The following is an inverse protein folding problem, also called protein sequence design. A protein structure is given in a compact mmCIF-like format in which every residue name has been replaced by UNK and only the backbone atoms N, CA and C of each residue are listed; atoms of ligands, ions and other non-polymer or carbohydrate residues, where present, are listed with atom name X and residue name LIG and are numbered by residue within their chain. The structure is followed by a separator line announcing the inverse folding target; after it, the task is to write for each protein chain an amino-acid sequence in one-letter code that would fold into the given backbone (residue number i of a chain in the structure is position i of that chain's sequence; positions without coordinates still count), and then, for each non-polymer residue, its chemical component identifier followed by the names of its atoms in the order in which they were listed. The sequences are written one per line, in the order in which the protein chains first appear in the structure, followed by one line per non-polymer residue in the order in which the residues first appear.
data_IF_977767427848
#
_entry.id   IF_977767427848
#
_cell.length_a   1.000
_cell.length_b   1.000
_cell.length_c   1.000
_cell.angle_alpha   90.00
_cell.angle_beta   90.00
_cell.angle_gamma   90.00
#
_symmetry.space_group_name_H-M   'P 1'
#
loop_
_entity.id
_entity.type
_entity.pdbx_description
1 polymer ?
#
# COMPACT_ATOMS: atom_id res chain seq x y z
N UNK A 1 -24.63 3.87 23.33
CA UNK A 1 -24.05 2.36 22.58
C UNK A 1 -22.88 2.54 22.53
N UNK A 2 -22.43 3.72 21.39
CA UNK A 2 -21.08 4.21 21.16
C UNK A 2 -19.70 3.70 22.10
N UNK A 3 -20.19 4.24 23.57
CA UNK A 3 -19.45 3.68 24.07
C UNK A 3 -19.42 2.06 24.69
N UNK A 4 -20.22 1.29 24.33
CA UNK A 4 -20.37 -0.18 24.72
C UNK A 4 -19.48 -0.47 24.11
N UNK A 5 -19.11 -0.63 22.84
CA UNK A 5 -18.21 -1.01 21.67
C UNK A 5 -17.07 -0.86 21.79
N UNK A 6 -16.76 0.08 22.23
CA UNK A 6 -14.81 0.54 22.44
C UNK A 6 -14.91 -0.19 23.67
N UNK A 7 -15.69 0.03 24.89
CA UNK A 7 -15.52 -1.17 26.00
C UNK A 7 -14.89 -2.15 25.67
N UNK A 8 -15.99 -2.98 24.84
CA UNK A 8 -16.07 -4.77 24.16
C UNK A 8 -14.66 -4.87 23.57
N UNK A 9 -13.82 -3.88 22.86
CA UNK A 9 -12.57 -3.79 21.63
C UNK A 9 -12.24 -3.57 22.85
N UNK A 10 -11.63 -3.06 24.14
CA UNK A 10 -10.35 -2.11 24.73
C UNK A 10 -10.68 -3.27 25.85
N UNK A 11 -11.54 -3.82 25.93
CA UNK A 11 -11.43 -5.18 26.94
C UNK A 11 -11.15 -6.91 26.48
N UNK A 12 -11.69 -6.65 25.21
CA UNK A 12 -11.11 -7.73 24.77
C UNK A 12 -9.63 -7.92 23.67
N UNK A 13 -9.39 -6.60 22.73
CA UNK A 13 -8.29 -6.62 21.90
C UNK A 13 -7.02 -6.20 22.50
N UNK A 14 -5.78 -6.72 22.31
CA UNK A 14 -4.67 -6.34 22.58
C UNK A 14 -4.55 -5.09 21.96
N UNK A 15 -4.21 -3.70 23.33
CA UNK A 15 -4.28 -2.63 22.66
C UNK A 15 -2.64 -2.30 21.87
N UNK A 16 -2.30 -2.37 20.48
CA UNK A 16 -1.62 -1.60 19.46
C UNK A 16 -1.93 -0.89 18.77
N UNK A 17 -2.63 -0.53 19.10
CA UNK A 17 -3.40 0.48 18.40
C UNK A 17 -3.79 1.64 19.13
N UNK A 18 -3.39 3.21 18.71
CA UNK A 18 -4.06 4.42 19.12
C UNK A 18 -5.14 4.72 18.63
N UNK A 19 -6.58 4.30 18.80
CA UNK A 19 -7.82 3.98 18.50
C UNK A 19 -8.31 5.63 18.21
N UNK A 20 -8.81 6.19 17.14
CA UNK A 20 -9.45 7.33 17.18
C UNK A 20 -10.81 6.99 17.93
N UNK A 21 -11.77 8.28 18.53
CA UNK A 21 -12.75 7.57 19.75
C UNK A 21 -13.86 7.69 18.47
N UNK A 22 -13.67 6.93 18.18
CA UNK A 22 -15.58 6.72 16.68
C UNK A 22 -15.79 5.66 16.47
N UNK A 23 -16.65 5.30 16.86
CA UNK A 23 -17.29 3.50 16.35
C UNK A 23 -17.80 3.69 15.09
N UNK A 24 -17.46 2.96 13.86
CA UNK A 24 -17.81 2.99 12.38
C UNK A 24 -18.52 1.74 12.05
N UNK A 25 -19.47 1.91 11.89
CA UNK A 25 -20.89 0.70 11.41
C UNK A 25 -20.60 0.15 9.73
N UNK A 26 -21.15 1.23 9.20
CA UNK A 26 -21.43 1.06 7.55
C UNK A 26 -21.09 1.94 6.53
N UNK A 27 -20.79 1.85 5.34
CA UNK A 27 -20.34 2.82 5.05
C UNK A 27 -21.30 2.82 3.12
N UNK A 28 -21.18 3.72 2.40
CA UNK A 28 -21.68 4.22 1.22
C UNK A 28 -20.75 5.28 0.45
N UNK A 29 -20.17 4.66 -0.66
CA UNK A 29 -19.25 5.80 -1.57
C UNK A 29 -18.08 5.93 -0.78
N UNK A 30 -17.98 7.16 -0.63
CA UNK A 30 -17.02 7.63 0.51
C UNK A 30 -16.87 8.17 1.74
N UNK A 31 -18.03 8.06 1.98
CA UNK A 31 -18.61 7.91 3.57
C UNK A 31 -18.50 6.48 4.20
N UNK A 32 -18.27 7.16 5.62
CA UNK A 32 -18.55 6.06 6.41
C UNK A 32 -19.54 6.62 7.99
N UNK A 33 -20.36 5.84 8.35
CA UNK A 33 -21.42 6.07 9.13
C UNK A 33 -21.22 5.59 10.93
N UNK A 34 -21.40 6.15 11.72
CA UNK A 34 -21.45 5.67 13.33
C UNK A 34 -23.13 4.23 13.43
N UNK A 35 -23.07 4.30 14.62
CA UNK A 35 -24.77 3.42 14.60
C UNK A 35 -25.21 4.51 15.10
N UNK A 36 -25.21 5.43 15.22
CA UNK A 36 -25.85 6.83 15.37
C UNK A 36 -26.66 7.41 13.97
N UNK A 37 -25.74 7.46 13.21
CA UNK A 37 -26.15 7.64 11.96
C UNK A 37 -25.03 9.05 11.47
N UNK A 38 -24.15 9.21 12.50
CA UNK A 38 -23.58 10.50 12.05
C UNK A 38 -22.53 10.25 11.01
N UNK A 39 -22.45 11.27 10.12
CA UNK A 39 -21.85 11.03 8.22
C UNK A 39 -20.28 11.35 8.79
N UNK A 40 -19.30 10.93 8.04
CA UNK A 40 -17.94 10.55 8.09
C UNK A 40 -17.44 10.86 6.55
N UNK A 41 -16.79 11.98 6.12
CA UNK A 41 -16.31 12.03 4.88
C UNK A 41 -14.59 10.82 5.40
N UNK A 42 -14.54 9.93 4.58
CA UNK A 42 -13.61 9.04 4.63
C UNK A 42 -12.41 9.48 3.61
N UNK A 43 -10.70 10.02 3.75
CA UNK A 43 -10.21 10.57 3.28
C UNK A 43 -8.76 9.65 3.77
N UNK A 44 -8.66 8.30 4.61
CA UNK A 44 -7.90 7.27 5.14
C UNK A 44 -8.45 5.83 4.12
N UNK A 45 -9.39 5.56 3.82
CA UNK A 45 -9.43 4.21 2.98
C UNK A 45 -9.23 3.16 3.60
N UNK A 46 -9.31 3.59 5.16
CA UNK A 46 -8.77 1.95 6.08
C UNK A 46 -7.10 2.08 5.35
N UNK A 47 -6.33 2.69 5.32
CA UNK A 47 -4.75 2.77 4.81
C UNK A 47 -4.76 2.31 3.45
N UNK A 48 -5.75 2.96 2.60
CA UNK A 48 -5.87 2.66 1.26
C UNK A 48 -6.04 1.56 0.79
N UNK A 49 -7.23 0.73 1.43
CA UNK A 49 -7.44 -0.18 0.86
C UNK A 49 -9.29 -0.26 0.24
N UNK A 50 -9.90 0.05 0.55
CA UNK A 50 -11.54 0.79 0.50
C UNK A 50 -11.20 1.68 -1.27
N UNK A 51 -10.62 0.59 -2.33
CA UNK A 51 -10.67 1.70 -3.42
C UNK A 51 -11.67 2.39 -3.80
N UNK A 52 -12.54 1.35 -4.09
CA UNK A 52 -13.70 1.21 -4.61
C UNK A 52 -15.21 1.79 -3.91
N UNK A 53 -14.52 2.59 -2.77
CA UNK A 53 -15.19 3.27 -1.73
C UNK A 53 -16.25 1.88 -1.17
N UNK A 54 -16.87 2.33 -0.12
CA UNK A 54 -17.98 1.66 0.22
C UNK A 54 -19.35 1.20 -0.12
N UNK A 55 -20.04 -0.06 0.13
CA UNK A 55 -21.06 -0.67 -0.44
C UNK A 55 -21.00 -0.56 -2.03
N UNK A 56 -20.01 -0.81 -2.76
CA UNK A 56 -20.05 -0.95 -4.14
C UNK A 56 -20.46 -2.13 -4.64
N UNK A 57 -22.07 -2.40 -5.25
CA UNK A 57 -23.41 -3.43 -5.16
C UNK A 57 -22.60 -4.65 -6.54
N UNK A 58 -21.88 -4.06 -7.46
CA UNK A 58 -21.51 -5.01 -8.28
C UNK A 58 -20.27 -5.49 -7.72
N UNK A 59 -19.32 -5.17 -6.94
CA UNK A 59 -18.15 -5.56 -6.12
C UNK A 59 -18.80 -6.78 -4.95
N UNK A 60 -19.72 -6.48 -3.86
CA UNK A 60 -20.33 -7.01 -3.61
C UNK A 60 -21.63 -8.63 -3.74
N UNK A 61 -22.00 -8.21 -4.67
CA UNK A 61 -22.92 -9.04 -5.52
C UNK A 61 -21.53 -10.07 -6.18
N UNK A 62 -20.53 -10.09 -6.70
CA UNK A 62 -19.88 -11.09 -6.49
C UNK A 62 -18.92 -11.74 -5.71
N UNK A 63 -18.45 -11.32 -4.64
CA UNK A 63 -18.43 -11.67 -3.30
C UNK A 63 -19.35 -12.71 -2.73
N UNK A 64 -20.71 -12.33 -2.91
CA UNK A 64 -22.21 -13.07 -2.31
C UNK A 64 -22.18 -14.61 -2.85
N UNK A 65 -22.07 -14.46 -4.48
CA UNK A 65 -22.37 -15.48 -5.49
C UNK A 65 -20.81 -16.36 -5.03
N UNK A 66 -19.89 -15.95 -5.08
CA UNK A 66 -18.32 -16.66 -4.77
C UNK A 66 -18.72 -17.40 -3.22
N UNK A 67 -18.82 -16.56 -1.92
CA UNK A 67 -19.27 -17.03 -1.09
C UNK A 67 -20.57 -18.27 -0.97
N UNK A 68 -21.40 -18.26 -2.00
CA UNK A 68 -22.58 -19.22 -2.12
C UNK A 68 -21.76 -20.27 -2.59
N UNK A 69 -20.61 -20.09 -3.86
CA UNK A 69 -19.86 -21.56 -4.34
C UNK A 69 -19.55 -22.22 -4.04
N UNK A 70 -17.90 -21.36 -3.19
CA UNK A 70 -16.85 -21.90 -2.53
C UNK A 70 -15.90 -20.53 -2.00
N UNK A 71 -15.88 -20.88 -0.53
CA UNK A 71 -14.78 -19.95 -0.48
C UNK A 71 -13.41 -19.95 0.15
N UNK A 72 -13.26 -21.78 0.21
CA UNK A 72 -12.12 -21.70 0.13
C UNK A 72 -11.28 -23.94 -0.20
N UNK A 73 -10.63 -23.09 -0.83
CA UNK A 73 -9.51 -25.07 -1.19
C UNK A 73 -8.19 -24.49 -0.96
N UNK A 74 -7.43 -25.80 -0.65
CA UNK A 74 -5.93 -25.70 -0.81
C UNK A 74 -5.27 -25.30 -2.09
N UNK A 75 -4.00 -25.10 -2.32
CA UNK A 75 -3.16 -25.20 -3.29
C UNK A 75 -2.69 -26.25 -3.73
N UNK A 76 -3.31 -27.17 -3.50
CA UNK A 76 -2.83 -28.47 -3.81
C UNK A 76 -3.92 -28.90 -4.87
N UNK A 77 -4.93 -28.31 -5.02
CA UNK A 77 -5.84 -28.57 -5.99
C UNK A 77 -6.15 -27.57 -6.75
N UNK A 78 -6.22 -27.53 -8.24
CA UNK A 78 -6.76 -26.09 -9.45
C UNK A 78 -8.49 -25.67 -8.58
N UNK A 79 -8.49 -24.52 -8.52
CA UNK A 79 -9.77 -24.07 -9.10
C UNK A 79 -9.98 -22.99 -10.25
N UNK A 80 -11.72 -22.38 -10.31
CA UNK A 80 -11.99 -22.02 -11.25
C UNK A 80 -11.51 -20.47 -11.31
N UNK A 81 -10.91 -19.92 -9.87
CA UNK A 81 -11.01 -18.24 -10.00
C UNK A 81 -9.21 -17.78 -9.59
N UNK A 82 -8.35 -18.50 -9.23
CA UNK A 82 -6.94 -18.68 -8.79
C UNK A 82 -6.14 -18.31 -10.01
N UNK A 83 -6.43 -18.96 -11.16
CA UNK A 83 -6.08 -18.78 -12.41
C UNK A 83 -6.02 -17.73 -12.62
N UNK A 84 -7.69 -17.15 -13.19
CA UNK A 84 -7.76 -16.15 -13.83
C UNK A 84 -7.65 -15.05 -13.24
N UNK A 85 -7.71 -14.83 -11.62
CA UNK A 85 -7.30 -13.31 -10.75
C UNK A 85 -5.73 -13.45 -10.81
N UNK A 86 -4.88 -14.45 -11.33
CA UNK A 86 -3.60 -14.53 -11.59
C UNK A 86 -3.32 -13.72 -12.94
N UNK A 87 -3.55 -14.16 -13.78
CA UNK A 87 -3.97 -13.77 -15.65
C UNK A 87 -4.41 -12.13 -15.18
N UNK A 88 -5.07 -11.84 -14.53
CA UNK A 88 -6.05 -10.38 -14.50
C UNK A 88 -4.41 -9.63 -13.91
N UNK A 89 -4.02 -9.75 -12.96
CA UNK A 89 -2.94 -9.48 -12.12
C UNK A 89 -1.74 -9.25 -13.29
N UNK A 90 -1.67 -9.92 -13.80
CA UNK A 90 -0.75 -10.59 -14.76
C UNK A 90 -0.41 -9.08 -15.98
N UNK A 91 -2.02 -9.19 -16.60
CA UNK A 91 -2.26 -7.65 -17.45
C UNK A 91 -1.78 -6.58 -17.09
N UNK A 92 -2.16 -6.46 -16.02
CA UNK A 92 -2.29 -5.20 -15.12
C UNK A 92 -0.62 -4.74 -14.83
N UNK A 93 0.07 -5.71 -14.17
CA UNK A 93 1.45 -5.63 -14.35
C UNK A 93 2.57 -6.04 -15.24
N UNK A 94 2.13 -6.57 -15.61
CA UNK A 94 3.11 -6.77 -17.13
C UNK A 94 4.08 -7.92 -16.47
N UNK A 95 4.00 -8.23 -15.08
CA UNK A 95 4.59 -9.31 -14.74
C UNK A 95 4.43 -10.88 -15.47
N UNK A 96 5.37 -11.56 -14.88
CA UNK A 96 5.39 -13.19 -15.69
C UNK A 96 4.83 -14.24 -14.83
N UNK A 97 4.85 -13.91 -13.64
CA UNK A 97 4.07 -15.06 -12.62
C UNK A 97 3.75 -13.97 -11.10
N UNK A 98 3.15 -14.41 -10.65
CA UNK A 98 2.22 -14.18 -9.69
C UNK A 98 2.20 -15.23 -8.12
N UNK A 99 2.18 -14.72 -7.17
CA UNK A 99 2.29 -15.72 -5.92
C UNK A 99 1.02 -14.57 -4.86
N UNK A 100 0.06 -15.54 -4.30
CA UNK A 100 -1.16 -14.60 -3.41
C UNK A 100 -0.62 -15.22 -1.95
N UNK A 101 -0.94 -14.44 -1.63
CA UNK A 101 -1.05 -14.08 0.06
C UNK A 101 -1.95 -13.60 0.38
N UNK A 102 -1.99 -13.28 1.87
CA UNK A 102 -3.36 -13.09 2.50
C UNK A 102 -2.95 -11.43 3.15
N UNK A 103 -2.03 -10.95 2.53
CA UNK A 103 -1.16 -9.73 3.14
C UNK A 103 -0.04 -8.75 2.61
N UNK A 104 -0.20 -7.53 2.65
CA UNK A 104 1.64 -6.92 2.44
C UNK A 104 2.59 -7.70 2.66
N UNK A 105 2.63 -7.56 4.53
CA UNK A 105 3.65 -8.48 4.81
C UNK A 105 4.07 -9.68 4.62
N UNK A 106 3.12 -10.82 4.26
CA UNK A 106 3.68 -11.93 3.54
C UNK A 106 4.06 -11.75 2.30
N UNK A 107 3.64 -10.49 1.37
CA UNK A 107 3.96 -10.52 0.07
C UNK A 107 5.70 -9.94 0.14
N UNK A 108 5.85 -9.28 1.05
CA UNK A 108 7.17 -9.01 1.22
C UNK A 108 8.02 -10.27 1.91
N UNK A 109 7.26 -10.78 2.78
CA UNK A 109 8.58 -12.28 3.13
C UNK A 109 9.01 -12.58 2.05
N UNK A 110 7.72 -13.37 1.08
CA UNK A 110 7.77 -13.86 -0.37
C UNK A 110 8.62 -13.28 -1.12
N UNK A 111 8.57 -12.20 -1.40
CA UNK A 111 10.15 -11.36 -2.18
C UNK A 111 11.30 -11.26 -1.60
N UNK A 112 11.83 -10.83 -0.27
CA UNK A 112 12.59 -11.40 0.28
C UNK A 112 13.02 -12.92 -0.23
N UNK A 113 12.17 -14.14 0.34
CA UNK A 113 12.64 -15.53 -0.11
C UNK A 113 13.09 -15.78 -1.35
N UNK A 114 12.33 -14.82 -2.86
CA UNK A 114 12.55 -15.23 -3.70
C UNK A 114 13.81 -14.55 -4.65
N UNK A 115 14.42 -13.53 -4.02
CA UNK A 115 15.54 -12.81 -3.82
C UNK A 115 16.64 -13.16 -3.75
N UNK A 116 16.46 -13.96 -2.27
CA UNK A 116 18.05 -14.53 -1.97
C UNK A 116 17.69 -16.03 -2.16
N UNK A 117 16.52 -16.49 -2.86
CA UNK A 117 16.92 -17.88 -3.13
C UNK A 117 16.99 -17.63 -4.82
N UNK A 118 16.92 -16.62 -5.71
CA UNK A 118 17.77 -16.37 -6.91
C UNK A 118 19.01 -16.30 -6.85
N UNK A 119 19.59 -15.33 -5.80
CA UNK A 119 20.79 -15.76 -5.77
C UNK A 119 21.36 -17.02 -5.16
N UNK A 120 20.78 -17.77 -4.51
CA UNK A 120 21.42 -19.13 -4.38
C UNK A 120 21.23 -19.69 -5.56
N UNK A 121 20.28 -20.08 -6.39
CA UNK A 121 20.60 -20.66 -7.81
C UNK A 121 20.99 -20.15 -8.62
N UNK A 122 21.57 -18.62 -8.71
CA UNK A 122 22.66 -18.53 -9.30
C UNK A 122 24.31 -18.51 -8.83
N UNK A 123 24.13 -19.17 -7.78
CA UNK A 123 25.42 -19.22 -6.87
C UNK A 123 26.28 -18.12 -6.28
N UNK A 124 25.42 -17.07 -6.26
CA UNK A 124 26.59 -15.73 -5.99
C UNK A 124 26.50 -15.27 -4.58
N UNK A 125 26.22 -16.41 -3.52
CA UNK A 125 26.37 -16.08 -2.50
C UNK A 125 26.16 -14.91 -1.89
N UNK A 126 25.46 -14.25 -2.29
CA UNK A 126 24.49 -12.80 -2.08
C UNK A 126 23.15 -12.78 -1.14
N UNK A 127 23.10 -12.63 -0.33
CA UNK A 127 22.10 -12.29 0.85
C UNK A 127 21.48 -11.13 1.23
N UNK A 128 22.38 -9.95 0.66
CA UNK A 128 21.95 -8.25 1.77
C UNK A 128 20.78 -8.08 1.22
N UNK A 129 20.10 -7.12 1.80
CA UNK A 129 19.35 -6.00 1.11
C UNK A 129 19.59 -4.73 1.54
N UNK A 130 19.88 -3.56 0.90
CA UNK A 130 19.39 -2.55 0.80
C UNK A 130 17.89 -1.96 0.78
N UNK A 131 17.85 -1.38 1.75
CA UNK A 131 16.29 -0.91 2.02
C UNK A 131 16.67 1.03 2.05
N UNK A 132 15.37 1.87 2.45
CA UNK A 132 15.22 2.97 2.45
C UNK A 132 15.18 3.38 3.91
N UNK A 133 15.83 4.45 4.19
CA UNK A 133 15.12 5.38 5.46
C UNK A 133 13.49 5.66 5.67
N UNK A 134 12.74 5.74 6.45
CA UNK A 134 11.84 6.08 6.69
C UNK A 134 10.63 4.85 6.06
N UNK A 135 11.02 3.93 5.24
CA UNK A 135 10.33 3.15 4.78
C UNK A 135 9.41 1.91 6.19
N UNK A 136 8.52 1.68 5.06
CA UNK A 136 7.43 0.63 5.67
C UNK A 136 7.45 -0.28 4.80
N UNK A 137 7.57 -1.80 4.93
CA UNK A 137 7.53 -3.18 5.07
C UNK A 137 6.42 -3.89 5.39
N UNK A 138 6.06 -3.80 6.35
CA UNK A 138 5.76 -4.53 7.39
C UNK A 138 5.94 -4.88 9.04
N UNK A 139 5.59 -5.75 9.30
CA UNK A 139 5.30 -5.98 10.62
C UNK A 139 6.07 -7.51 11.47
N UNK A 140 5.58 -8.40 10.06
CA UNK A 140 6.55 -9.53 10.50
C UNK A 140 8.20 -9.49 10.36
N UNK A 141 8.84 -10.53 11.09
CA UNK A 141 10.38 -10.04 11.43
C UNK A 141 11.29 -10.45 10.13
N UNK A 142 11.07 -10.77 8.94
CA UNK A 142 11.54 -10.31 7.98
C UNK A 142 10.95 -8.79 7.13
N UNK A 143 9.83 -8.61 6.92
CA UNK A 143 9.06 -7.09 6.73
C UNK A 143 9.81 -5.94 7.43
N UNK A 144 9.45 -6.63 8.86
CA UNK A 144 10.06 -5.68 9.90
C UNK A 144 11.65 -5.06 10.11
N UNK A 145 12.38 -6.21 9.77
CA UNK A 145 13.54 -6.09 9.40
C UNK A 145 14.40 -4.58 8.16
N UNK A 146 13.44 -4.84 7.07
CA UNK A 146 13.41 -3.72 5.82
C UNK A 146 12.63 -2.39 5.96
N UNK A 147 12.30 -2.52 7.28
CA UNK A 147 11.13 -1.00 7.68
C UNK A 147 12.28 -0.16 8.25
N UNK A 148 12.23 0.90 7.45
CA UNK A 148 13.06 1.65 7.61
C UNK A 148 12.93 3.00 9.19
N UNK A 149 11.76 2.63 9.95
CA UNK A 149 11.70 3.04 11.16
C UNK A 149 11.92 2.93 12.08
N UNK A 150 13.44 2.86 12.78
CA UNK A 150 13.99 2.22 13.74
C UNK A 150 12.89 2.15 14.96
N UNK A 151 12.52 2.52 15.24
CA UNK A 151 11.60 2.58 16.34
C UNK A 151 10.49 1.12 16.40
N UNK A 152 10.55 0.87 14.94
CA UNK A 152 9.46 -0.31 14.74
C UNK A 152 10.03 -1.28 15.21
N UNK A 153 12.04 -1.87 14.93
CA UNK A 153 12.52 -2.57 14.61
C UNK A 153 13.51 -3.10 15.80
N UNK A 154 13.50 -1.88 16.40
CA UNK A 154 14.69 -2.38 17.99
C UNK A 154 13.92 -2.88 19.22
N UNK A 155 12.66 -2.97 19.63
CA UNK A 155 11.99 -4.03 20.16
C UNK A 155 12.49 -5.87 19.77
N UNK A 156 12.61 -5.47 18.85
CA UNK A 156 12.72 -6.97 18.33
C UNK A 156 13.78 -7.56 17.99
N UNK A 157 14.90 -6.70 17.97
CA UNK A 157 16.02 -7.19 18.09
C UNK A 157 16.48 -8.65 18.72
N UNK A 158 17.25 -9.60 17.84
CA UNK A 158 18.15 -9.44 16.67
C UNK A 158 17.01 -10.01 15.71
N UNK A 159 17.08 -9.13 14.16
CA UNK A 159 15.76 -9.45 12.96
C UNK A 159 16.51 -9.85 12.07
N UNK A 160 16.07 -10.01 10.94
CA UNK A 160 16.89 -10.75 9.65
C UNK A 160 17.98 -9.73 9.39
N UNK A 161 19.02 -10.43 9.68
CA UNK A 161 20.33 -9.73 9.43
C UNK A 161 21.10 -9.39 8.20
N UNK A 162 21.93 -8.41 7.72
CA UNK A 162 22.21 -7.77 6.22
C UNK A 162 20.87 -7.28 5.55
N UNK A 163 20.90 -6.34 6.08
CA UNK A 163 19.96 -5.14 6.07
C UNK A 163 20.51 -3.57 6.23
N UNK A 164 21.11 -2.89 5.31
CA UNK A 164 21.40 -1.77 5.52
C UNK A 164 20.33 -0.82 4.47
N UNK A 165 20.08 0.56 5.05
CA UNK A 165 19.61 1.56 4.73
C UNK A 165 20.38 3.04 4.45
N UNK A 166 19.48 3.19 3.02
CA UNK A 166 19.98 4.38 2.21
C UNK A 166 18.68 5.22 2.21
N UNK A 167 19.37 6.51 2.65
CA UNK A 167 18.61 8.04 2.46
C UNK A 167 17.84 7.70 1.09
N UNK A 168 16.84 8.24 0.80
CA UNK A 168 15.46 8.01 0.06
C UNK A 168 16.28 9.38 -1.02
N UNK A 169 15.72 9.19 -2.31
CA UNK A 169 16.29 9.97 -2.80
C UNK A 169 17.27 10.73 -3.22
N UNK A 170 18.44 9.79 -2.65
CA UNK A 170 19.40 9.80 -2.87
C UNK A 170 20.61 8.93 -3.14
N UNK A 171 21.54 8.51 -4.51
CA UNK A 171 21.31 7.57 -5.37
C UNK A 171 23.10 7.54 -4.94
N UNK A 172 23.18 8.40 -4.33
CA UNK A 172 25.17 8.16 -3.82
C UNK A 172 24.98 7.75 -2.72
N UNK A 173 24.00 7.83 -1.42
CA UNK A 173 23.54 6.63 -0.68
C UNK A 173 23.72 5.45 -0.98
N UNK A 174 22.71 5.11 -1.84
CA UNK A 174 23.04 4.05 -2.32
C UNK A 174 23.76 3.07 -2.87
N UNK A 175 24.80 3.82 -3.96
CA UNK A 175 26.07 3.32 -3.93
C UNK A 175 27.24 2.90 -3.19
N UNK A 176 26.89 3.66 -2.37
CA UNK A 176 27.91 3.48 -0.99
C UNK A 176 27.85 2.43 -0.33
N UNK A 177 26.12 1.94 0.22
CA UNK A 177 25.94 0.43 0.18
C UNK A 177 26.12 -0.69 -0.38
N UNK A 178 26.00 -0.42 -1.96
CA UNK A 178 26.40 -1.43 -2.70
C UNK A 178 27.70 -2.50 -2.84
N UNK A 179 27.62 -4.37 -1.75
CA UNK A 179 29.02 -4.39 -1.89
C UNK A 179 28.45 -6.29 -2.79
N UNK A 180 29.34 -7.01 -2.56
CA UNK A 180 29.72 -8.50 -3.07
C UNK A 180 28.64 -9.31 -2.56
N UNK A 181 27.80 -8.66 -1.59
CA UNK A 181 26.67 -9.81 -0.72
C UNK A 181 25.13 -9.11 -0.86
N UNK A 182 25.24 -7.71 -1.40
CA UNK A 182 23.93 -7.41 -1.81
C UNK A 182 23.34 -8.34 -2.56
N UNK A 183 22.18 -9.04 -2.49
CA UNK A 183 20.94 -9.18 -3.60
C UNK A 183 20.26 -8.56 -4.21
N UNK A 184 19.23 -7.72 -3.75
CA UNK A 184 18.44 -6.57 -3.85
C UNK A 184 18.48 -5.44 -3.28
N UNK A 185 17.91 -4.49 -3.80
CA UNK A 185 17.03 -3.36 -3.47
C UNK A 185 16.09 -3.15 -3.39
N UNK A 186 15.35 -3.00 -2.21
CA UNK A 186 14.00 -2.39 -2.24
C UNK A 186 13.39 -1.05 -1.82
N UNK A 187 12.35 -0.89 -2.29
CA UNK A 187 11.62 0.43 -1.94
C UNK A 187 10.75 0.63 -2.32
N UNK A 188 9.56 1.60 -1.77
CA UNK A 188 8.64 2.09 -1.97
C UNK A 188 8.83 3.34 -3.16
N UNK A 189 7.58 3.30 -4.47
CA UNK A 189 7.50 4.15 -5.40
C UNK A 189 7.29 5.45 -4.65
N UNK A 190 6.35 5.64 -3.20
CA UNK A 190 6.05 6.78 -2.67
C UNK A 190 5.90 6.23 -1.06
N UNK A 191 6.76 6.64 -0.31
CA UNK A 191 6.49 6.38 0.75
C UNK A 191 5.33 6.45 1.64
N UNK A 192 4.46 5.95 1.91
CA UNK A 192 3.58 6.06 2.85
C UNK A 192 3.26 6.48 3.98
N UNK A 193 3.76 5.70 5.00
CA UNK A 193 4.51 5.80 6.33
C UNK A 193 5.15 6.88 6.63
N UNK A 194 6.60 6.96 5.88
CA UNK A 194 7.43 7.70 6.00
C UNK A 194 7.12 9.39 5.58
N UNK A 195 6.05 9.76 5.69
CA UNK A 195 5.87 11.21 5.12
C UNK A 195 5.44 11.63 4.00
N UNK A 196 4.86 11.04 3.07
CA UNK A 196 4.37 10.79 1.68
C UNK A 196 5.49 11.19 0.83
N UNK A 197 6.26 10.41 0.53
CA UNK A 197 8.01 10.94 -0.01
C UNK A 197 7.54 10.17 -1.53
N UNK A 198 7.30 11.14 -2.37
CA UNK A 198 7.42 10.30 -4.07
C UNK A 198 9.34 10.00 -4.02
N UNK A 199 9.24 9.03 -4.91
CA UNK A 199 10.89 9.06 -5.76
C UNK A 199 10.56 9.95 -7.11
N UNK A 200 11.79 10.69 -7.01
CA UNK A 200 12.02 11.05 -8.43
C UNK A 200 12.22 10.02 -9.17
N UNK A 201 12.12 10.19 -10.41
CA UNK A 201 11.82 9.47 -11.68
C UNK A 201 13.57 9.22 -12.06
N UNK A 202 14.31 10.61 -11.96
CA UNK A 202 15.77 10.21 -11.93
C UNK A 202 16.28 9.41 -10.62
N UNK A 203 16.16 9.08 -9.87
CA UNK A 203 16.44 8.09 -8.80
C UNK A 203 15.99 6.65 -8.94
N UNK A 204 14.82 6.41 -9.63
CA UNK A 204 14.32 5.23 -9.76
C UNK A 204 14.67 4.63 -10.70
N UNK A 205 15.45 5.44 -11.76
CA UNK A 205 16.20 5.12 -12.87
C UNK A 205 17.61 5.12 -12.72
N UNK A 206 18.16 5.24 -11.71
CA UNK A 206 19.32 5.15 -10.99
C UNK A 206 19.46 3.75 -10.64
N UNK A 207 18.39 3.37 -9.40
CA UNK A 207 18.46 2.28 -8.99
C UNK A 207 18.03 1.33 -9.82
N UNK A 208 17.13 1.58 -10.83
CA UNK A 208 17.57 0.50 -11.65
C UNK A 208 18.67 0.22 -12.74
N UNK A 209 19.17 1.04 -12.78
CA UNK A 209 20.95 1.23 -13.55
C UNK A 209 21.89 0.50 -12.63
N UNK A 210 21.77 0.49 -11.16
CA UNK A 210 22.61 0.21 -10.53
C UNK A 210 22.20 -0.70 -10.06
N UNK A 211 21.20 -1.92 -9.79
CA UNK A 211 20.69 -3.06 -10.15
C UNK A 211 21.04 -3.92 -11.33
N UNK A 212 21.07 -3.49 -12.34
CA UNK A 212 21.56 -4.13 -13.66
C UNK A 212 22.83 -4.07 -13.51
N UNK A 213 24.10 -3.09 -13.26
CA UNK A 213 25.43 -2.46 -13.50
C UNK A 213 25.60 -4.27 -12.90
N UNK A 214 25.21 -4.20 -10.96
CA UNK A 214 25.91 -5.07 -10.35
C UNK A 214 24.62 -6.16 -10.10
N UNK A 215 23.78 -6.62 -11.33
CA UNK A 215 23.54 -8.23 -10.98
C UNK A 215 22.44 -8.33 -10.22
N UNK A 216 22.45 -7.48 -9.01
CA UNK A 216 21.00 -7.70 -8.17
C UNK A 216 19.86 -6.98 -8.79
N UNK A 217 19.05 -7.70 -7.83
CA UNK A 217 17.40 -7.22 -7.83
C UNK A 217 16.74 -5.89 -7.33
N UNK A 218 15.63 -5.71 -8.36
CA UNK A 218 15.03 -4.46 -7.81
C UNK A 218 13.74 -4.84 -7.33
N UNK A 219 13.35 -4.42 -5.92
CA UNK A 219 11.59 -4.99 -5.51
C UNK A 219 11.25 -3.80 -5.03
N UNK A 220 9.88 -3.26 -6.00
CA UNK A 220 9.08 -2.45 -5.90
C UNK A 220 7.59 -2.84 -4.50
N UNK A 221 7.75 -2.16 -3.77
CA UNK A 221 6.65 -1.91 -2.80
C UNK A 221 5.92 -1.27 -3.68
N UNK A 222 4.81 -1.93 -3.85
CA UNK A 222 3.71 -0.86 -4.32
C UNK A 222 2.08 -1.84 -3.34
N UNK A 223 2.25 -1.69 -2.58
CA UNK A 223 1.63 -2.32 -1.38
C UNK A 223 0.27 -1.57 -1.54
N UNK A 224 0.98 0.38 -0.90
CA UNK A 224 0.20 1.26 -0.59
C UNK A 224 0.35 2.41 -1.93
N UNK A 225 0.84 2.21 -2.64
CA UNK A 225 0.80 3.35 -3.65
C UNK A 225 0.45 2.77 -5.04
N UNK A 226 0.41 1.50 -5.48
CA UNK A 226 -0.44 0.58 -6.20
C UNK A 226 -2.02 0.96 -6.66
N UNK A 227 -2.85 0.08 -7.21
CA UNK A 227 -3.85 -0.15 -7.73
C UNK A 227 -4.53 0.99 -8.21
N UNK A 228 -3.82 1.47 -8.88
CA UNK A 228 -4.45 3.16 -9.25
C UNK A 228 -4.52 4.11 -8.67
N UNK A 229 -3.75 4.31 -7.64
CA UNK A 229 -3.83 5.29 -6.58
C UNK A 229 -3.09 6.41 -7.09
N UNK A 230 -1.87 6.02 -7.71
CA UNK A 230 -0.61 7.32 -8.43
C UNK A 230 -1.20 7.72 -9.99
N UNK A 231 -2.66 7.15 -10.42
CA UNK A 231 -3.03 7.56 -11.46
C UNK A 231 -2.60 6.20 -12.65
N UNK A 232 -1.55 5.20 -12.57
CA UNK A 232 -1.26 4.11 -13.27
C UNK A 232 -1.90 3.09 -12.45
N UNK A 233 -1.55 1.98 -13.11
CA UNK A 233 -1.97 0.70 -12.08
C UNK A 233 -1.22 0.56 -10.78
N UNK A 234 0.30 0.97 -11.29
CA UNK A 234 1.50 0.53 -10.39
C UNK A 234 1.90 2.05 -10.18
N UNK A 235 2.76 2.31 -9.41
CA UNK A 235 3.43 3.88 -9.11
C UNK A 235 5.00 3.75 -10.16
N UNK A 236 5.85 2.59 -10.08
CA UNK A 236 6.61 1.79 -11.06
C UNK A 236 6.78 2.46 -12.63
N UNK A 237 5.16 1.91 -12.83
CA UNK A 237 4.96 2.26 -14.31
C UNK A 237 5.48 3.14 -14.89
N UNK A 238 4.70 4.72 -13.94
CA UNK A 238 5.34 5.77 -14.35
C UNK A 238 7.16 6.23 -14.38
N UNK A 239 7.31 5.49 -14.01
CA UNK A 239 9.48 5.80 -13.60
C UNK A 239 10.11 5.16 -15.01
N UNK A 240 9.60 4.97 -16.06
CA UNK A 240 10.23 4.20 -16.87
C UNK A 240 11.15 3.36 -16.58
N UNK A 241 10.88 2.13 -15.84
CA UNK A 241 11.32 1.05 -15.24
C UNK A 241 10.71 0.04 -15.42
N UNK A 242 11.44 -1.01 -15.41
CA UNK A 242 10.28 -2.33 -14.52
C UNK A 242 11.31 -3.10 -13.74
N UNK A 243 10.89 -3.30 -12.18
CA UNK A 243 11.45 -3.58 -11.63
C UNK A 243 11.15 -5.58 -11.52
N UNK A 244 11.97 -6.15 -11.12
CA UNK A 244 12.30 -8.04 -11.62
C UNK A 244 11.01 -8.49 -10.40
N UNK A 245 10.63 -7.79 -9.12
CA UNK A 245 10.16 -8.09 -8.01
C UNK A 245 9.02 -6.98 -7.55
N UNK A 246 7.74 -6.87 -7.86
CA UNK A 246 6.73 -6.25 -7.10
C UNK A 246 6.19 -6.96 -5.79
N UNK A 247 5.46 -6.10 -4.98
CA UNK A 247 4.94 -6.41 -3.82
C UNK A 247 3.41 -5.62 -4.09
N UNK A 248 2.14 -6.64 -3.71
CA UNK A 248 0.75 -5.37 -3.62
C UNK A 248 -0.06 -6.37 -2.58
N UNK A 249 -1.27 -5.52 -2.37
CA UNK A 249 -2.11 -5.78 -1.35
C UNK A 249 -3.17 -5.08 -0.79
N UNK A 250 -3.85 -4.88 -0.21
CA UNK A 250 -5.26 -3.69 -0.04
C UNK A 250 -5.50 -3.35 -1.05
N UNK A 251 -5.95 -2.16 -2.08
CA UNK A 251 -6.33 -2.02 -2.47
C UNK A 251 -6.92 -3.37 -3.67
N UNK A 252 -6.02 -4.20 -3.86
CA UNK A 252 -6.13 -5.80 -5.09
C UNK A 252 -7.83 -6.32 -4.58
N UNK A 253 -7.74 -6.27 -3.09
CA UNK A 253 -8.75 -7.08 -2.78
C UNK A 253 -10.23 -6.19 -2.16
N UNK A 254 -9.71 -4.64 -1.96
CA UNK A 254 -10.94 -3.61 -1.86
C UNK A 254 -11.67 -3.94 -0.94
N UNK A 255 -10.76 -4.11 0.21
CA UNK A 255 -11.28 -4.51 1.57
C UNK A 255 -11.23 -6.22 2.03
N UNK A 256 -11.12 -6.76 1.30
CA UNK A 256 -11.12 -8.83 1.17
C UNK A 256 -9.26 -9.04 1.42
N UNK A 257 -8.79 -9.52 2.89
CA UNK A 257 -7.57 -9.54 2.89
C UNK A 257 -6.49 -10.50 1.65
N UNK A 258 -6.09 -10.10 1.22
CA UNK A 258 -5.13 -10.36 0.37
C UNK A 258 -3.67 -9.71 -0.16
N UNK A 259 -2.81 -10.57 -0.59
CA UNK A 259 -1.61 -10.20 -0.96
C UNK A 259 -1.23 -10.78 -2.26
N UNK A 260 -0.49 -10.10 -3.12
CA UNK A 260 0.54 -11.20 -3.91
C UNK A 260 1.74 -10.58 -3.83
N UNK A 261 3.07 -10.59 -4.57
CA UNK A 261 4.29 -10.33 -5.13
C UNK A 261 4.40 -11.40 -6.62
N UNK A 262 4.89 -10.46 -7.82
CA UNK A 262 4.84 -10.86 -8.82
C UNK A 262 6.25 -10.42 -9.23
N UNK A 263 6.92 -10.98 -10.42
CA UNK A 263 8.14 -10.89 -10.95
C UNK A 263 8.23 -11.45 -12.51
N UNK A 264 9.29 -10.90 -13.13
CA UNK A 264 9.83 -11.14 -14.38
C UNK A 264 10.00 -12.46 -14.66
N UNK A 265 9.86 -12.77 -15.74
CA UNK A 265 10.51 -14.47 -16.32
C UNK A 265 12.20 -14.80 -15.69
N UNK A 266 12.79 -14.20 -15.67
CA UNK A 266 14.06 -14.63 -15.38
C UNK A 266 14.10 -15.02 -14.06
N UNK A 267 13.50 -13.87 -12.80
CA UNK A 267 13.35 -14.44 -11.80
C UNK A 267 12.36 -15.51 -11.47
N UNK A 268 11.50 -15.77 -11.91
CA UNK A 268 10.22 -16.97 -11.72
C UNK A 268 11.00 -18.23 -12.06
N UNK A 269 12.12 -18.13 -13.42
CA UNK A 269 12.47 -19.41 -13.58
C UNK A 269 13.81 -19.87 -12.99
N UNK A 270 14.51 -18.62 -12.15
CA UNK A 270 15.53 -19.29 -11.38
C UNK A 270 15.58 -18.85 -9.58
N UNK A 271 14.21 -19.32 -9.13
CA UNK A 271 14.21 -18.51 -7.63
C UNK A 271 13.29 -19.61 -6.87
N UNK A 272 11.96 -19.82 -6.63
CA UNK A 272 11.23 -20.68 -5.97
C UNK A 272 10.70 -21.84 -6.74
N UNK A 273 10.79 -22.76 -6.44
CA UNK A 273 10.28 -24.00 -6.55
C UNK A 273 9.40 -24.74 -5.57
N UNK A 274 8.39 -25.87 -6.13
CA UNK A 274 7.88 -26.50 -5.01
C UNK A 274 8.29 -26.84 -3.64
N UNK A 275 7.90 -26.83 -2.39
CA UNK A 275 8.33 -27.02 -1.33
C UNK A 275 9.41 -25.66 -0.76
N UNK A 276 9.80 -24.78 -1.53
CA UNK A 276 10.34 -23.80 -0.78
C UNK A 276 9.18 -22.42 -0.46
N UNK A 277 8.02 -22.07 -0.40
CA UNK A 277 7.62 -21.61 -0.34
C UNK A 277 6.07 -21.99 -0.60
N UNK A 278 4.94 -21.47 0.65
CA UNK A 278 3.67 -21.95 0.93
C UNK A 278 2.96 -20.85 1.65
N UNK A 279 1.44 -20.93 1.46
CA UNK A 279 0.57 -20.00 2.26
C UNK A 279 -0.68 -21.32 2.08
N UNK A 280 -1.44 -21.25 3.24
CA UNK A 280 -2.76 -21.84 3.57
C UNK A 280 -3.81 -21.23 2.68
N UNK A 281 -3.74 -19.98 2.76
CA UNK A 281 -5.46 -19.07 2.71
C UNK A 281 -4.54 -18.16 0.89
N UNK A 282 -3.62 -18.01 0.78
CA UNK A 282 -3.38 -16.99 -0.37
C UNK A 282 -3.83 -17.96 -1.68
N UNK A 283 -4.19 -17.51 -2.28
CA UNK A 283 -5.07 -17.68 -3.71
C UNK A 283 -6.27 -18.79 -3.44
N UNK A 284 -6.91 -18.45 -2.36
CA UNK A 284 -8.41 -19.09 -2.81
C UNK A 284 -9.49 -18.33 -3.42
N UNK A 285 -10.83 -19.19 -3.71
CA UNK A 285 -11.47 -18.91 -4.18
C UNK A 285 -12.07 -16.91 -4.16
N UNK A 286 -12.44 -16.89 -2.84
CA UNK A 286 -13.12 -15.93 -2.22
C UNK A 286 -12.47 -14.62 -2.32
N UNK A 287 -10.69 -15.04 -1.74
CA UNK A 287 -9.87 -13.85 -2.57
C UNK A 287 -9.86 -13.44 -3.83
N UNK A 288 -9.86 -14.45 -4.94
CA UNK A 288 -9.47 -14.59 -5.96
C UNK A 288 -10.56 -13.82 -6.97
N UNK A 289 -11.64 -14.20 -6.50
CA UNK A 289 -12.74 -13.29 -6.97
C UNK A 289 -12.71 -11.85 -6.56
N UNK A 290 -12.51 -11.55 -5.12
CA UNK A 290 -12.35 -10.44 -5.19
C UNK A 290 -11.59 -9.53 -6.23
N UNK A 291 -9.86 -10.06 -6.21
CA UNK A 291 -9.11 -9.32 -6.82
C UNK A 291 -9.23 -8.97 -8.71
N UNK A 292 -9.98 -10.67 -9.39
CA UNK A 292 -10.73 -10.10 -10.70
C UNK A 292 -11.49 -9.06 -10.36
N UNK A 293 -12.63 -9.32 -9.41
CA UNK A 293 -13.95 -8.10 -10.10
C UNK A 293 -13.32 -6.83 -9.20
N UNK A 294 -12.24 -6.63 -8.94
CA UNK A 294 -11.60 -4.98 -8.48
C UNK A 294 -10.96 -4.67 -9.68
N UNK A 295 -10.59 -5.47 -10.52
CA UNK A 295 -9.63 -5.27 -11.88
C UNK A 295 -10.66 -5.22 -12.68
N UNK A 296 -11.88 -5.65 -13.07
CA UNK A 296 -13.03 -5.42 -13.95
C UNK A 296 -13.41 -4.22 -13.21
N UNK A 297 -13.82 -3.86 -12.50
CA UNK A 297 -14.66 -2.44 -12.31
C UNK A 297 -13.68 -1.03 -12.50
N UNK A 298 -12.64 -1.26 -11.61
CA UNK A 298 -11.58 -0.31 -12.54
C UNK A 298 -11.10 -0.23 -14.09
N UNK A 299 -11.22 -1.07 -15.10
CA UNK A 299 -11.64 -1.23 -16.05
C UNK A 299 -12.59 -0.64 -17.44
N UNK A 300 -13.92 -0.95 -16.08
CA UNK A 300 -14.79 -0.80 -16.36
C UNK A 300 -15.68 0.41 -16.21
N UNK A 301 -15.23 1.36 -15.43
CA UNK A 301 -15.41 2.42 -14.62
C UNK A 301 -14.41 3.63 -15.23
N UNK A 302 -13.01 2.77 -15.77
CA UNK A 302 -12.53 4.14 -15.91
C UNK A 302 -11.92 4.70 -14.81
N UNK A 303 -11.13 3.69 -14.16
CA UNK A 303 -10.75 4.68 -12.48
C UNK A 303 -9.69 5.18 -12.65
N UNK A 304 -8.66 4.85 -13.39
CA UNK A 304 -6.97 5.54 -13.67
C UNK A 304 -7.52 6.90 -14.40
N UNK A 305 -8.43 7.21 -15.46
CA UNK A 305 -8.77 8.14 -16.01
C UNK A 305 -9.32 9.41 -14.97
N UNK A 306 -10.22 8.67 -14.12
CA UNK A 306 -10.84 9.76 -13.22
C UNK A 306 -9.95 10.01 -12.16
N UNK A 307 -8.88 9.32 -11.33
CA UNK A 307 -7.62 9.50 -10.51
C UNK A 307 -7.04 10.83 -10.75
N UNK A 308 -6.75 10.09 -12.73
CA UNK A 308 -6.09 11.55 -13.54
C UNK A 308 -6.81 12.71 -13.68
N UNK A 309 -8.23 12.51 -13.76
CA UNK A 309 -8.89 14.10 -13.49
C UNK A 309 -8.87 14.75 -12.06
N UNK A 310 -8.85 13.21 -11.34
CA UNK A 310 -9.68 14.04 -9.55
C UNK A 310 -8.15 14.68 -9.29
N UNK A 311 -7.23 13.72 -9.46
CA UNK A 311 -5.74 14.53 -8.19
C UNK A 311 -5.75 15.92 -8.47
N UNK A 312 -5.09 16.03 -9.60
CA UNK A 312 -4.78 17.70 -9.92
C UNK A 312 -5.68 18.63 -8.62
N UNK A 313 -7.41 18.42 -8.99
CA UNK A 313 -8.12 19.07 -8.37
C UNK A 313 -8.00 19.15 -6.39
N UNK A 314 -7.37 17.83 -6.29
CA UNK A 314 -7.20 17.79 -4.93
C UNK A 314 -5.69 18.38 -4.68
N UNK A 315 -4.53 18.49 -5.34
CA UNK A 315 -3.37 19.25 -5.17
C UNK A 315 -3.86 20.18 -5.38
N UNK A 316 -4.42 20.92 -6.47
CA UNK A 316 -5.14 22.36 -6.09
C UNK A 316 -5.42 23.40 -4.15
N UNK A 317 -6.89 22.18 -4.30
CA UNK A 317 -7.41 22.49 -3.20
C UNK A 317 -6.79 22.30 -1.49
N UNK A 318 -5.50 21.84 -1.42
CA UNK A 318 -4.03 21.36 -0.65
C UNK A 318 -3.54 22.54 -0.98
N UNK A 319 -3.01 23.23 -2.24
CA UNK A 319 -2.51 24.42 -2.69
C UNK A 319 -3.03 25.19 -1.52
N UNK A 320 -3.96 25.71 -2.40
CA UNK A 320 -4.88 26.91 -1.95
C UNK A 320 -5.16 26.90 -0.03
N UNK A 321 -4.91 25.89 0.32
CA UNK A 321 -4.98 25.58 2.07
C UNK A 321 -3.00 26.25 2.15
N UNK A 322 -2.35 25.46 1.75
CA UNK A 322 -1.11 26.38 1.90
C UNK A 322 -0.56 27.88 1.45
N UNK A 323 -1.38 28.32 0.75
CA UNK A 323 -1.24 29.59 0.13
C UNK A 323 -2.20 30.34 1.95
N UNK A 324 -2.65 30.26 2.37
CA UNK A 324 -3.76 30.72 3.04
C UNK A 324 -3.77 30.27 4.22
N UNK A 325 -3.33 29.26 4.99
CA UNK A 325 -2.95 29.12 6.51
C UNK A 325 -1.62 29.03 6.77
N UNK A 326 -1.24 29.22 7.95
CA UNK A 326 -0.03 29.52 8.30
C UNK A 326 0.76 27.92 8.83
N UNK A 327 -0.21 27.49 9.08
CA UNK A 327 0.34 25.98 10.05
C UNK A 327 0.21 24.80 9.04
N UNK A 328 0.19 25.03 7.38
CA UNK A 328 0.38 24.05 6.07
C UNK A 328 1.65 24.88 5.45
N UNK A 329 1.84 23.62 5.14
CA UNK A 329 3.80 23.78 4.57
C UNK A 329 3.79 23.58 3.15
N UNK A 330 3.72 22.87 2.71
CA UNK A 330 3.59 22.04 1.65
C UNK A 330 2.51 20.73 1.30
N UNK A 331 2.54 20.91 -0.21
CA UNK A 331 1.25 19.64 -0.82
C UNK A 331 2.69 18.70 -0.92
N UNK A 332 2.51 17.57 -1.13
CA UNK A 332 3.35 16.22 -1.02
C UNK A 332 2.71 14.75 -1.65
N UNK A 333 3.43 14.10 -2.56
CA UNK A 333 2.73 12.97 -3.24
C UNK A 333 2.38 13.34 -4.64
N UNK A 334 1.71 12.00 -5.21
CA UNK A 334 1.14 11.72 -6.65
C UNK A 334 -0.16 11.30 -6.52
N UNK A 335 -1.05 11.73 -7.70
CA UNK A 335 -2.51 11.14 -7.94
C UNK A 335 -3.17 11.23 -6.62
N UNK A 336 -3.96 10.19 -6.37
CA UNK A 336 -5.16 10.22 -4.94
C UNK A 336 -3.97 9.06 -3.88
N UNK A 337 -2.86 10.07 -3.83
CA UNK A 337 -1.54 9.32 -2.77
C UNK A 337 -0.80 10.74 -2.29
N UNK A 338 -1.95 11.62 -1.61
CA UNK A 338 -1.07 13.06 -1.13
C UNK A 338 -0.78 13.57 0.32
N UNK A 339 -0.55 14.40 0.96
CA UNK A 339 0.11 14.67 1.87
C UNK A 339 0.24 16.25 2.14
N UNK A 340 0.02 16.82 3.07
CA UNK A 340 -0.43 18.17 3.87
C UNK A 340 0.45 18.10 4.90
N UNK A 341 2.03 18.81 4.87
CA UNK A 341 2.45 18.76 5.75
C UNK A 341 2.83 20.17 6.65
N UNK A 342 2.57 20.00 8.25
CA UNK A 342 1.79 21.03 8.60
C UNK A 342 3.14 21.39 9.89
N UNK A 343 3.02 22.28 10.52
CA UNK A 343 3.72 22.81 11.91
C UNK A 343 3.07 22.44 13.19
N UNK A 344 1.57 21.94 13.03
CA UNK A 344 0.66 21.51 14.13
C UNK A 344 0.81 20.63 14.37
N UNK A 345 0.36 19.90 15.86
CA UNK A 345 0.50 18.35 16.19
C UNK A 345 -0.41 17.70 15.41
N UNK A 346 -0.19 16.44 14.58
CA UNK A 346 -0.89 15.77 13.86
C UNK A 346 -2.27 15.51 14.65
N UNK A 347 -2.16 14.70 15.79
CA UNK A 347 -2.94 14.56 16.27
C UNK A 347 -4.38 15.42 16.65
N UNK A 348 -4.16 16.82 17.25
CA UNK A 348 -4.82 17.94 17.42
C UNK A 348 -5.96 17.99 15.92
N UNK A 349 -4.92 17.76 14.95
CA UNK A 349 -5.55 18.52 13.67
C UNK A 349 -6.49 17.23 13.18
N UNK A 350 -5.95 15.95 13.20
CA UNK A 350 -6.79 14.81 12.97
C UNK A 350 -8.28 14.60 14.11
N UNK A 351 -7.91 15.41 15.46
CA UNK A 351 -9.04 15.45 16.58
C UNK A 351 -10.45 16.06 16.07
N UNK A 352 -9.06 16.94 15.64
CA UNK A 352 -10.59 18.47 15.00
C UNK A 352 -11.35 17.94 14.07
N UNK A 353 -10.65 17.39 12.69
CA UNK A 353 -11.47 16.81 11.66
C UNK A 353 -12.39 16.00 11.94
N UNK A 354 -12.16 15.07 12.67
CA UNK A 354 -12.75 14.13 13.29
C UNK A 354 -14.48 14.29 13.69
N UNK A 355 -14.52 15.50 14.88
CA UNK A 355 -15.08 16.22 15.47
C UNK A 355 -16.40 16.81 14.22
N UNK A 356 -15.90 17.48 12.71
CA UNK A 356 -15.89 17.89 11.84
C UNK A 356 -16.75 17.01 11.17
N UNK A 357 -16.43 15.77 11.15
CA UNK A 357 -16.79 14.35 10.39
C UNK A 357 -16.04 14.26 9.05
N UNK A 358 -14.56 14.50 9.43
CA UNK A 358 -13.44 13.85 8.74
C UNK A 358 -12.55 13.26 9.02
N UNK A 359 -12.16 12.09 8.33
CA UNK A 359 -11.21 10.91 8.73
C UNK A 359 -9.98 10.83 7.98
N UNK A 360 -8.90 11.85 8.67
CA UNK A 360 -7.75 11.66 7.83
C UNK A 360 -6.87 10.73 9.07
N UNK A 361 -5.45 10.31 8.39
CA UNK A 361 -5.19 9.84 9.35
C UNK A 361 -3.50 10.77 8.87
N UNK A 362 -2.03 10.37 9.96
CA UNK A 362 -1.01 11.23 9.74
C UNK A 362 0.00 10.13 8.94
N UNK A 363 1.26 10.46 8.54
CA UNK A 363 2.42 10.14 8.20
C UNK A 363 3.60 10.90 8.26
N UNK A 364 4.74 9.80 8.73
CA UNK A 364 5.69 10.32 9.55
C UNK A 364 5.53 11.60 10.82
N UNK A 365 6.04 12.85 11.02
CA UNK A 365 5.85 13.42 12.36
C UNK A 365 4.98 14.67 12.52
N UNK A 366 4.81 15.00 10.76
CA UNK A 366 4.24 16.64 10.62
C UNK A 366 3.37 16.30 9.33
N UNK A 367 3.10 15.16 8.58
CA UNK A 367 2.35 15.39 7.73
C UNK A 367 0.66 14.95 7.68
N UNK A 368 -0.10 15.24 7.33
CA UNK A 368 -1.04 14.75 7.49
C UNK A 368 -1.94 14.05 5.94
N UNK A 369 -2.22 12.57 6.30
CA UNK A 369 -2.17 11.73 4.39
C UNK A 369 -3.59 11.89 3.87
N UNK A 370 -3.50 11.96 3.17
CA UNK A 370 -4.64 12.05 2.11
C UNK A 370 -4.71 10.25 1.40
N UNK A 371 -5.41 10.09 1.15
CA UNK A 371 -5.31 8.39 0.82
C UNK A 371 -6.83 7.95 0.68
N UNK A 372 -8.00 9.12 0.48
CA UNK A 372 -9.08 8.66 0.37
C UNK A 372 -9.75 7.28 -0.98
N UNK A 373 -11.12 6.61 -0.97
CA UNK A 373 -11.27 5.89 -2.13
C UNK A 373 -11.31 6.62 -3.55
N UNK A 374 -10.84 5.95 -4.26
CA UNK A 374 -10.75 6.55 -5.57
C UNK A 374 -12.17 6.97 -6.42
N UNK A 375 -13.11 6.95 -6.06
CA UNK A 375 -14.58 6.96 -6.17
C UNK A 375 -14.55 8.66 -6.00
N UNK A 376 -13.51 9.01 -5.23
CA UNK A 376 -14.11 10.87 -4.81
C UNK A 376 -14.26 11.32 -6.00
N UNK A 377 -15.39 12.46 -6.13
CA UNK A 377 -15.35 13.51 -6.86
C UNK A 377 -14.87 15.07 -6.26
N UNK A 378 -15.27 16.02 -7.21
CA UNK A 378 -14.62 17.69 -6.65
C UNK A 378 -15.82 18.17 -5.39
N UNK A 379 -16.91 17.50 -5.30
CA UNK A 379 -17.79 17.76 -4.10
C UNK A 379 -17.00 17.54 -2.82
N UNK A 380 -16.68 16.23 -2.77
CA UNK A 380 -15.76 15.49 -1.47
C UNK A 380 -14.34 16.14 -1.06
N UNK A 381 -13.76 16.92 -2.50
CA UNK A 381 -12.24 17.34 -1.98
C UNK A 381 -12.53 18.45 -1.52
N UNK A 382 -13.94 19.40 -2.16
CA UNK A 382 -14.32 20.80 -1.89
C UNK A 382 -14.73 20.46 0.00
N UNK A 383 -15.39 19.54 -0.02
CA UNK A 383 -15.90 18.99 1.43
C UNK A 383 -14.61 18.88 2.45
N UNK A 384 -13.61 18.49 2.53
CA UNK A 384 -12.28 17.89 2.81
C UNK A 384 -12.13 19.15 3.26
N UNK A 385 -11.47 19.80 1.99
CA UNK A 385 -10.67 21.49 2.23
C UNK A 385 -11.31 22.36 3.35
N UNK A 386 -12.99 22.20 3.45
CA UNK A 386 -13.15 23.02 3.87
C UNK A 386 -12.88 22.55 5.71
N UNK A 387 -13.28 21.64 6.24
CA UNK A 387 -13.54 20.81 7.13
C UNK A 387 -11.54 20.47 7.70
N UNK A 388 -10.50 20.64 6.64
CA UNK A 388 -9.29 20.96 7.17
C UNK A 388 -9.13 22.35 7.34
N UNK A 389 -9.25 23.48 6.89
CA UNK A 389 -9.35 24.81 7.14
C UNK A 389 -9.69 25.00 8.49
N UNK A 390 -11.05 24.94 8.78
CA UNK A 390 -11.05 24.60 10.07
C UNK A 390 -10.13 23.61 10.93
N UNK A 391 -10.03 22.65 10.54
CA UNK A 391 -8.77 21.90 12.10
C UNK A 391 -7.73 22.37 11.99
N UNK A 392 -7.42 23.12 11.21
CA UNK A 392 -5.80 23.83 10.87
C UNK A 392 -5.97 25.33 11.43
N UNK A 393 -7.17 25.87 11.63
CA UNK A 393 -7.06 27.04 12.47
C UNK A 393 -6.86 27.04 14.05
#
# INVERSE_FOLDING_TARGET
MTNQYMQEEDDAILKTYNRYPVVLDHGDGAYLYDPEGKKYLDFSAGYAVSSLGYNNKEFNDALKAQIDKMIHTSNLYYNTTCGKAGEDLKKITGMYKVFFTNSGGEAIEGAIKTARKYAYTKKTGRYEFIAMENSFHGRSMGAVALTGHKEYREPFEPVMPGVHFATYNDLDSVKALVNDKTCAIILETIQGEGGINAATEEFMQGIRKICDDNGILMICDEVQCGMGRSGAWFAWQQMGITPDIMTMAKAIGSGVPVGAFAMTKEVAENSLVPGDHGTTYGGNPLCCAAVSKTIEIFEKEHMLDHVNEIAPYLTQKLQEIVDTCDAAVKVKGRGLIQGLQITKPIGEVTAKALEEGLLIIGAGTDVIRMIPPLVIGKEQVDEMAEILKKALA
#
